data_IF_382452429826
#
_entry.id   IF_382452429826
#
_cell.length_a   1.000
_cell.length_b   1.000
_cell.length_c   1.000
_cell.angle_alpha   90.00
_cell.angle_beta   90.00
_cell.angle_gamma   90.00
#
_symmetry.space_group_name_H-M   'P 1'
#
loop_
_entity.id
_entity.type
_entity.pdbx_description
1 polymer ?
#
# COMPACT_ATOMS: atom_id res chain seq x y z
N UNK A 1 -66.57 -34.90 -52.02
CA UNK A 1 -65.66 -34.09 -51.60
C UNK A 1 -66.49 -32.52 -51.81
N UNK A 2 -66.43 -31.75 -50.60
CA UNK A 2 -65.12 -31.05 -49.76
C UNK A 2 -65.31 -31.06 -48.75
N UNK A 3 -64.41 -31.53 -47.45
CA UNK A 3 -64.02 -30.93 -46.77
C UNK A 3 -64.71 -29.47 -45.67
N UNK A 4 -65.42 -30.50 -44.43
CA UNK A 4 -65.43 -29.32 -43.03
C UNK A 4 -64.30 -29.02 -42.96
N UNK A 5 -64.15 -27.75 -42.46
CA UNK A 5 -63.00 -27.47 -41.66
C UNK A 5 -63.23 -26.92 -39.91
N UNK A 6 -62.98 -27.82 -39.25
CA UNK A 6 -63.03 -27.80 -37.84
C UNK A 6 -61.41 -27.16 -37.49
N UNK A 7 -62.00 -25.61 -37.20
CA UNK A 7 -60.80 -24.90 -36.95
C UNK A 7 -60.51 -25.12 -35.39
N UNK A 8 -59.95 -25.82 -34.70
CA UNK A 8 -59.55 -26.44 -33.25
C UNK A 8 -58.57 -25.29 -33.11
N UNK A 9 -59.28 -23.90 -32.27
CA UNK A 9 -58.67 -22.85 -31.10
C UNK A 9 -57.88 -23.56 -30.13
N UNK A 10 -56.95 -23.83 -30.26
CA UNK A 10 -55.74 -24.42 -29.62
C UNK A 10 -55.42 -22.84 -28.57
N UNK A 11 -55.73 -22.60 -27.57
CA UNK A 11 -55.70 -21.72 -26.63
C UNK A 11 -54.21 -21.94 -25.63
N UNK A 12 -53.38 -21.59 -26.46
CA UNK A 12 -52.04 -21.62 -25.37
C UNK A 12 -51.83 -20.37 -24.77
N UNK A 13 -52.17 -21.28 -22.74
CA UNK A 13 -52.39 -20.05 -22.34
C UNK A 13 -50.74 -20.14 -22.04
N UNK A 14 -50.18 -19.39 -22.25
CA UNK A 14 -48.93 -18.83 -21.73
C UNK A 14 -48.67 -18.42 -21.03
N UNK A 15 -48.34 -19.19 -19.86
CA UNK A 15 -48.34 -18.94 -18.52
C UNK A 15 -47.10 -17.86 -18.70
N UNK A 16 -46.91 -17.12 -18.03
CA UNK A 16 -45.97 -15.93 -17.68
C UNK A 16 -45.05 -16.74 -17.43
N UNK A 17 -44.02 -16.23 -17.46
CA UNK A 17 -42.60 -16.71 -17.08
C UNK A 17 -42.46 -16.73 -15.15
N UNK A 18 -42.23 -18.12 -14.92
CA UNK A 18 -42.36 -17.50 -13.38
C UNK A 18 -40.82 -16.53 -13.16
N UNK A 19 -40.65 -15.20 -13.06
CA UNK A 19 -39.23 -15.02 -12.96
C UNK A 19 -38.80 -15.33 -11.68
N UNK A 20 -37.73 -15.79 -11.63
CA UNK A 20 -37.15 -16.74 -10.34
C UNK A 20 -36.85 -15.27 -9.29
N UNK A 21 -37.39 -15.18 -8.20
CA UNK A 21 -37.32 -13.78 -7.43
C UNK A 21 -35.76 -13.72 -6.65
N UNK A 22 -35.03 -13.04 -7.05
CA UNK A 22 -34.23 -12.60 -6.03
C UNK A 22 -34.22 -12.35 -4.46
N UNK A 23 -33.43 -13.20 -4.08
CA UNK A 23 -33.17 -12.74 -2.21
C UNK A 23 -33.20 -11.03 -2.11
N UNK A 24 -34.25 -10.48 -1.18
CA UNK A 24 -33.79 -9.40 -0.65
C UNK A 24 -33.84 -9.26 1.08
N UNK A 25 -32.35 -8.82 1.16
CA UNK A 25 -32.40 -8.87 2.71
C UNK A 25 -33.25 -7.58 3.28
N UNK A 26 -33.82 -6.45 2.56
CA UNK A 26 -34.03 -5.28 2.93
C UNK A 26 -36.04 -5.35 3.31
N UNK A 27 -36.41 -6.26 2.41
CA UNK A 27 -37.55 -6.85 2.46
C UNK A 27 -37.49 -8.11 4.33
N UNK A 28 -36.84 -8.88 4.55
CA UNK A 28 -36.86 -9.76 5.32
C UNK A 28 -36.77 -8.78 6.86
N UNK A 29 -35.31 -8.05 7.06
CA UNK A 29 -35.16 -7.24 8.07
C UNK A 29 -37.02 -6.64 8.14
N UNK A 30 -37.92 -6.50 7.56
CA UNK A 30 -38.66 -5.59 7.64
C UNK A 30 -40.19 -6.55 8.33
N UNK A 31 -40.27 -7.54 7.85
CA UNK A 31 -41.11 -8.57 8.36
C UNK A 31 -40.75 -9.39 9.30
N UNK A 32 -39.41 -9.77 9.54
CA UNK A 32 -39.26 -10.53 10.54
C UNK A 32 -38.03 -9.84 11.86
N UNK A 33 -39.16 -8.50 11.67
CA UNK A 33 -38.85 -7.92 13.12
C UNK A 33 -38.20 -8.15 14.35
N UNK A 34 -36.04 -7.70 14.27
CA UNK A 34 -35.63 -8.11 15.40
C UNK A 34 -35.11 -9.26 14.80
N UNK A 35 -34.96 -10.06 14.16
CA UNK A 35 -34.78 -11.59 13.62
C UNK A 35 -32.89 -11.07 13.82
N UNK A 36 -32.35 -11.83 14.78
CA UNK A 36 -30.68 -12.18 14.88
C UNK A 36 -30.40 -12.98 12.84
N UNK A 37 -29.36 -12.16 12.84
CA UNK A 37 -28.99 -12.94 11.31
C UNK A 37 -28.88 -14.27 11.69
N UNK A 38 -28.57 -14.63 12.67
CA UNK A 38 -28.66 -16.38 13.01
C UNK A 38 -29.60 -17.12 12.62
N UNK A 39 -30.93 -16.40 12.62
CA UNK A 39 -31.73 -16.96 11.51
C UNK A 39 -31.85 -17.65 10.37
N UNK A 40 -30.93 -17.02 9.77
CA UNK A 40 -30.75 -17.26 8.40
C UNK A 40 -29.34 -17.96 8.32
N UNK A 41 -28.20 -16.86 8.77
CA UNK A 41 -27.04 -17.18 8.72
C UNK A 41 -26.96 -18.38 10.39
N UNK A 42 -27.15 -19.70 9.82
CA UNK A 42 -26.41 -20.41 10.89
C UNK A 42 -25.38 -20.92 11.26
N UNK A 43 -24.84 -20.99 12.68
CA UNK A 43 -23.99 -21.09 12.60
C UNK A 43 -23.27 -22.47 12.38
N UNK A 44 -21.99 -22.46 12.32
CA UNK A 44 -21.21 -23.65 11.96
C UNK A 44 -21.23 -23.84 10.61
N UNK A 45 -22.31 -22.86 9.61
CA UNK A 45 -22.64 -23.33 8.46
C UNK A 45 -20.98 -22.84 7.60
N UNK A 46 -20.77 -23.73 6.38
CA UNK A 46 -19.21 -23.79 5.50
C UNK A 46 -19.59 -22.44 4.45
N UNK A 47 -21.14 -21.90 4.32
CA UNK A 47 -20.91 -20.83 3.77
C UNK A 47 -22.17 -19.49 4.08
N UNK A 48 -21.98 -18.41 3.51
CA UNK A 48 -22.56 -17.54 4.83
C UNK A 48 -23.70 -17.62 3.62
N UNK A 49 -23.92 -17.90 2.29
CA UNK A 49 -25.32 -18.38 1.98
C UNK A 49 -25.78 -19.48 1.96
N UNK A 50 -27.01 -19.47 3.48
CA UNK A 50 -28.09 -20.21 3.56
C UNK A 50 -28.21 -21.47 2.79
N UNK A 51 -28.96 -22.29 3.21
CA UNK A 51 -29.56 -23.15 2.78
C UNK A 51 -30.93 -23.15 2.16
N UNK A 52 -31.26 -23.94 1.19
CA UNK A 52 -32.49 -23.56 0.96
C UNK A 52 -33.56 -23.97 2.00
N UNK A 53 -33.25 -24.78 2.53
CA UNK A 53 -34.07 -25.41 3.44
C UNK A 53 -34.46 -24.69 4.78
N UNK A 54 -33.41 -23.73 4.88
CA UNK A 54 -33.94 -22.19 6.35
C UNK A 54 -35.01 -21.75 6.09
N UNK A 55 -35.23 -20.87 3.97
CA UNK A 55 -36.21 -20.57 3.72
C UNK A 55 -37.69 -21.22 4.18
N UNK A 56 -37.73 -22.68 4.49
CA UNK A 56 -39.04 -23.34 4.19
C UNK A 56 -39.18 -23.23 5.71
N UNK A 57 -38.54 -23.13 6.99
CA UNK A 57 -39.05 -22.28 7.90
C UNK A 57 -40.42 -21.73 8.23
N UNK A 58 -40.71 -20.70 7.15
CA UNK A 58 -41.95 -20.00 6.99
C UNK A 58 -42.17 -19.88 5.45
N UNK A 59 -41.52 -20.13 4.68
CA UNK A 59 -42.12 -20.48 3.20
C UNK A 59 -41.90 -21.96 2.68
N UNK A 60 -42.85 -22.01 1.64
CA UNK A 60 -42.99 -23.68 1.29
C UNK A 60 -41.83 -24.07 0.20
N UNK A 61 -41.87 -25.46 -0.29
CA UNK A 61 -40.49 -25.70 -0.76
C UNK A 61 -40.47 -25.50 -1.96
N UNK A 62 -41.61 -25.11 -2.89
CA UNK A 62 -41.32 -24.75 -4.04
C UNK A 62 -40.93 -22.86 -4.17
N UNK A 63 -41.39 -22.77 -3.60
CA UNK A 63 -41.36 -21.15 -3.51
C UNK A 63 -39.53 -21.11 -2.58
N UNK A 64 -39.26 -21.63 -2.11
CA UNK A 64 -37.53 -21.75 -1.55
C UNK A 64 -36.79 -22.00 -2.55
N UNK A 65 -36.78 -22.98 -3.66
CA UNK A 65 -36.24 -23.86 -4.58
C UNK A 65 -36.29 -22.53 -5.32
N UNK A 66 -36.99 -21.77 -6.16
CA UNK A 66 -37.17 -20.65 -7.02
C UNK A 66 -36.83 -19.16 -6.98
N UNK A 67 -36.20 -19.60 -5.24
CA UNK A 67 -35.43 -17.78 -5.34
C UNK A 67 -33.63 -17.77 -5.68
N UNK A 68 -33.84 -16.50 -6.43
CA UNK A 68 -32.42 -16.82 -6.49
C UNK A 68 -31.37 -16.05 -5.42
N UNK A 69 -30.30 -16.31 -5.33
CA UNK A 69 -29.82 -15.72 -4.56
C UNK A 69 -28.73 -14.44 -5.18
N UNK A 70 -28.78 -13.34 -4.71
CA UNK A 70 -27.61 -12.52 -4.85
C UNK A 70 -26.11 -12.53 -5.26
N UNK A 71 -25.69 -12.58 -6.34
CA UNK A 71 -23.95 -12.55 -6.20
C UNK A 71 -22.93 -12.27 -5.20
N UNK A 72 -22.51 -13.26 -4.13
CA UNK A 72 -21.26 -12.68 -3.91
C UNK A 72 -19.96 -12.82 -4.26
N UNK A 73 -19.79 -12.04 -5.43
CA UNK A 73 -18.84 -11.57 -6.10
C UNK A 73 -17.26 -11.60 -5.15
N UNK A 74 -17.55 -11.16 -4.62
CA UNK A 74 -16.93 -10.68 -2.94
C UNK A 74 -15.99 -11.68 -2.51
N UNK A 75 -16.17 -12.53 -2.22
CA UNK A 75 -16.09 -13.74 -1.63
C UNK A 75 -15.15 -14.57 -2.21
N UNK A 76 -14.38 -14.45 -2.95
CA UNK A 76 -13.53 -15.29 -3.39
C UNK A 76 -12.43 -15.00 -2.75
N UNK A 77 -11.06 -16.25 -3.42
CA UNK A 77 -9.79 -16.39 -2.91
C UNK A 77 -8.94 -15.20 -3.06
N UNK A 78 -9.25 -14.39 -4.46
CA UNK A 78 -8.83 -13.63 -4.90
C UNK A 78 -8.72 -11.93 -4.20
N UNK A 79 -9.71 -11.90 -3.59
CA UNK A 79 -10.36 -10.41 -2.79
C UNK A 79 -9.59 -9.80 -2.67
N UNK A 80 -8.50 -10.28 -1.52
CA UNK A 80 -7.02 -9.61 -1.15
C UNK A 80 -6.84 -8.61 -2.42
N UNK A 81 -6.77 -8.79 -3.51
CA UNK A 81 -6.00 -8.05 -4.99
C UNK A 81 -6.93 -7.60 -5.54
N UNK A 82 -8.76 -7.77 -5.66
CA UNK A 82 -9.22 -7.23 -6.38
C UNK A 82 -10.42 -6.07 -6.05
N UNK A 83 -10.71 -6.50 -4.35
CA UNK A 83 -11.69 -5.75 -3.87
C UNK A 83 -11.85 -4.19 -3.84
N UNK A 84 -10.94 -3.86 -4.41
CA UNK A 84 -10.43 -2.18 -4.47
C UNK A 84 -11.95 -1.63 -5.68
N UNK A 85 -12.13 -2.84 -6.76
CA UNK A 85 -12.85 -2.11 -7.49
C UNK A 85 -14.58 -2.29 -6.75
N UNK A 86 -14.59 -3.02 -5.92
CA UNK A 86 -16.04 -3.01 -5.54
C UNK A 86 -15.98 -2.27 -3.77
N UNK A 87 -15.11 -1.60 -3.48
CA UNK A 87 -14.56 -1.03 -2.17
C UNK A 87 -15.53 0.45 -2.83
N UNK A 88 -14.37 0.95 -3.76
CA UNK A 88 -14.88 2.22 -5.13
C UNK A 88 -16.17 2.62 -5.43
N UNK A 89 -16.49 1.01 -6.08
CA UNK A 89 -18.15 1.24 -6.77
C UNK A 89 -19.26 1.62 -5.70
N UNK A 90 -19.41 1.38 -4.56
CA UNK A 90 -20.52 1.58 -3.77
C UNK A 90 -21.69 0.50 -4.38
N UNK A 91 -21.18 -0.19 -5.34
CA UNK A 91 -22.14 -1.46 -5.39
C UNK A 91 -22.70 -2.67 -4.08
N UNK A 92 -21.74 -2.45 -3.08
CA UNK A 92 -22.18 -3.44 -2.31
C UNK A 92 -21.80 -2.72 -0.92
N UNK A 93 -23.19 -2.47 -0.11
CA UNK A 93 -22.93 -1.68 1.20
C UNK A 93 -22.07 -3.02 2.30
N UNK A 94 -20.78 -3.04 2.35
CA UNK A 94 -19.83 -4.07 2.98
C UNK A 94 -20.69 -3.84 4.69
N UNK A 95 -20.57 -2.84 4.86
CA UNK A 95 -20.68 -2.39 6.30
C UNK A 95 -22.15 -3.06 6.94
N UNK A 96 -23.20 -3.73 6.16
CA UNK A 96 -24.49 -4.62 6.40
C UNK A 96 -23.72 -5.97 6.98
N UNK A 97 -23.21 -6.31 7.14
CA UNK A 97 -22.61 -7.98 6.84
C UNK A 97 -21.24 -7.93 7.90
N UNK A 98 -20.16 -7.06 7.57
CA UNK A 98 -18.70 -6.78 8.31
C UNK A 98 -18.26 -5.25 8.99
N UNK A 99 -17.94 -5.58 10.46
CA UNK A 99 -17.61 -4.71 11.33
C UNK A 99 -15.98 -4.11 10.72
N UNK A 100 -16.00 -2.71 11.01
CA UNK A 100 -14.96 -1.90 10.60
C UNK A 100 -13.21 -2.93 10.50
N UNK A 101 -13.06 -3.20 11.94
CA UNK A 101 -11.97 -4.37 12.15
C UNK A 101 -11.54 -5.11 11.27
N UNK A 102 -12.43 -5.34 10.35
CA UNK A 102 -12.06 -6.62 9.01
C UNK A 102 -11.45 -5.61 7.99
N UNK A 103 -11.90 -4.29 7.53
CA UNK A 103 -11.20 -3.48 7.34
C UNK A 103 -9.60 -3.55 7.61
N UNK A 104 -9.40 -3.72 8.83
CA UNK A 104 -8.67 -2.38 9.81
C UNK A 104 -7.66 -3.80 9.49
N UNK A 105 -7.74 -5.55 9.99
CA UNK A 105 -7.11 -6.42 9.69
C UNK A 105 -5.78 -6.69 8.84
N UNK A 106 -6.11 -5.96 7.53
CA UNK A 106 -5.33 -5.48 6.57
C UNK A 106 -4.81 -4.11 6.35
N UNK A 107 -5.37 -3.25 6.17
CA UNK A 107 -5.44 -1.95 6.36
C UNK A 107 -4.51 -0.84 7.12
N UNK A 108 -4.47 -1.48 8.79
CA UNK A 108 -3.88 -1.00 9.56
C UNK A 108 -2.09 -1.88 9.93
N UNK A 109 -2.52 -3.24 9.76
CA UNK A 109 -1.43 -3.82 10.11
C UNK A 109 -0.47 -4.31 9.12
N UNK A 110 -1.15 -3.94 7.43
CA UNK A 110 -0.52 -4.17 6.39
C UNK A 110 0.52 -3.13 6.01
N UNK A 111 0.68 -1.91 6.98
CA UNK A 111 1.54 -0.66 6.87
C UNK A 111 0.97 0.50 6.05
N UNK A 112 1.48 1.77 6.03
CA UNK A 112 1.29 2.59 4.95
C UNK A 112 1.47 1.83 3.31
N UNK A 113 1.41 2.30 2.26
CA UNK A 113 1.69 1.93 0.85
C UNK A 113 3.23 1.71 0.55
N UNK A 114 3.73 2.26 1.50
CA UNK A 114 5.57 1.86 1.39
C UNK A 114 5.80 0.85 2.59
N UNK A 115 5.29 0.55 3.19
CA UNK A 115 5.54 -0.99 4.46
C UNK A 115 5.64 -1.91 3.89
N UNK A 116 6.01 -3.23 4.56
CA UNK A 116 5.86 -4.81 4.11
C UNK A 116 4.50 -4.60 5.81
N UNK A 117 3.56 -5.02 5.47
CA UNK A 117 2.97 -5.40 6.56
C UNK A 117 2.93 -6.27 7.44
N UNK A 118 2.99 -6.64 8.75
CA UNK A 118 2.86 -7.49 9.67
C UNK A 118 2.55 -8.86 8.79
N UNK A 119 3.67 -9.53 8.83
CA UNK A 119 3.65 -11.08 8.48
C UNK A 119 2.86 -11.98 9.41
N UNK A 120 1.34 -11.56 8.69
CA UNK A 120 0.26 -12.34 9.48
C UNK A 120 0.52 -13.93 8.32
N UNK A 121 -0.76 -14.55 8.56
CA UNK A 121 -1.73 -15.71 8.01
C UNK A 121 -2.38 -15.02 6.93
N UNK A 122 -2.37 -13.71 6.60
CA UNK A 122 -3.13 -13.38 5.23
C UNK A 122 -2.33 -13.39 3.77
N UNK A 123 -3.36 -13.83 3.11
CA UNK A 123 -2.87 -14.00 1.30
C UNK A 123 -1.85 -12.88 0.87
N UNK A 124 -2.54 -11.60 1.95
CA UNK A 124 -2.05 -10.33 1.39
C UNK A 124 -0.15 -10.19 1.56
N UNK A 125 0.60 -11.11 2.16
CA UNK A 125 1.71 -11.09 2.25
C UNK A 125 2.62 -10.71 1.30
N UNK A 126 1.98 -10.23 -0.17
CA UNK A 126 2.95 -10.09 -1.34
C UNK A 126 3.10 -8.31 -0.99
N UNK A 127 4.37 -8.19 -1.41
CA UNK A 127 5.03 -6.96 -0.98
C UNK A 127 4.12 -6.00 -1.93
N UNK A 128 3.69 -4.43 -1.71
CA UNK A 128 3.53 -3.78 -2.84
C UNK A 128 4.24 -3.13 -4.03
N UNK A 129 4.36 -2.43 -4.65
CA UNK A 129 5.28 -2.72 -6.22
C UNK A 129 6.45 -1.43 -5.54
N UNK A 130 6.60 -0.95 -4.65
CA UNK A 130 7.37 0.11 -4.21
C UNK A 130 8.09 -0.80 -3.24
N UNK A 131 8.30 -1.88 -2.49
CA UNK A 131 8.69 -2.80 -1.79
C UNK A 131 10.31 -2.57 -2.23
N UNK A 132 11.28 -2.22 -3.37
CA UNK A 132 12.68 -2.04 -3.74
C UNK A 132 13.48 -0.50 -2.23
N UNK A 133 12.14 0.06 -2.35
CA UNK A 133 12.54 1.41 -1.70
C UNK A 133 12.85 0.73 0.23
N UNK A 134 12.12 -0.41 0.67
CA UNK A 134 11.96 -0.74 2.04
C UNK A 134 12.61 -1.39 1.89
N UNK A 135 13.14 -2.63 0.81
CA UNK A 135 14.11 -4.03 0.74
C UNK A 135 15.31 -3.76 1.73
N UNK A 136 16.17 -2.82 1.44
CA UNK A 136 17.58 -2.82 2.31
C UNK A 136 17.07 -2.47 3.38
N UNK A 137 16.10 -2.59 4.42
CA UNK A 137 15.91 -2.17 5.41
C UNK A 137 15.31 -3.47 5.53
N UNK A 138 14.72 -4.13 5.29
CA UNK A 138 13.85 -5.65 5.58
C UNK A 138 14.90 -6.51 5.28
N UNK A 139 16.18 -6.38 4.56
CA UNK A 139 17.35 -7.67 4.16
C UNK A 139 18.44 -7.37 5.53
N UNK A 140 18.24 -6.21 6.05
CA UNK A 140 19.84 -6.13 6.89
C UNK A 140 18.65 -6.19 8.05
N UNK A 141 17.75 -6.42 8.69
CA UNK A 141 17.09 -6.66 9.59
C UNK A 141 16.66 -8.15 10.06
N UNK A 142 16.21 -8.50 9.57
CA UNK A 142 15.83 -10.07 9.45
C UNK A 142 15.83 -10.42 8.03
N UNK A 143 17.08 -11.32 7.27
CA UNK A 143 16.77 -11.63 6.19
C UNK A 143 16.08 -13.36 5.91
N UNK A 144 16.62 -13.91 7.05
CA UNK A 144 15.52 -15.48 6.89
C UNK A 144 14.39 -15.31 7.10
N UNK A 145 13.34 -14.01 7.34
CA UNK A 145 12.09 -13.87 6.76
C UNK A 145 11.45 -14.10 5.39
N UNK A 146 12.37 -14.20 4.48
CA UNK A 146 11.95 -13.79 3.17
C UNK A 146 12.08 -15.57 2.84
N UNK A 147 12.63 -16.18 3.35
CA UNK A 147 13.33 -17.84 3.17
C UNK A 147 11.70 -18.34 3.41
N UNK A 148 11.48 -18.08 3.87
CA UNK A 148 9.81 -18.33 4.33
C UNK A 148 9.17 -18.27 2.70
N UNK A 149 9.47 -17.51 1.82
CA UNK A 149 8.55 -17.33 1.00
C UNK A 149 9.30 -17.15 -0.68
N UNK A 150 10.46 -16.61 -0.49
CA UNK A 150 11.39 -16.92 -1.42
C UNK A 150 12.45 -17.83 -1.39
N UNK A 151 12.91 -18.19 -2.51
CA UNK A 151 13.85 -18.90 -2.74
C UNK A 151 15.59 -18.06 -2.86
N UNK A 152 16.63 -18.66 -2.29
CA UNK A 152 18.09 -17.64 -2.18
C UNK A 152 18.12 -17.17 -3.83
N UNK A 153 17.92 -17.83 -4.70
CA UNK A 153 18.27 -17.56 -6.34
C UNK A 153 17.00 -16.23 -6.39
N UNK A 154 16.20 -16.22 -6.34
CA UNK A 154 15.08 -14.63 -6.04
C UNK A 154 16.57 -13.46 -5.40
N UNK A 155 17.03 -13.39 -4.25
CA UNK A 155 18.11 -12.91 -4.41
C UNK A 155 19.18 -12.55 -5.19
N UNK A 156 19.70 -13.62 -5.34
CA UNK A 156 20.77 -13.74 -6.32
C UNK A 156 20.53 -12.87 -7.83
N UNK A 157 19.48 -13.50 -8.46
CA UNK A 157 18.90 -13.27 -9.57
C UNK A 157 19.02 -11.54 -9.69
N UNK A 158 18.23 -11.24 -9.19
CA UNK A 158 17.89 -9.84 -8.88
C UNK A 158 19.44 -8.52 -8.25
N UNK A 159 20.16 -9.21 -7.42
CA UNK A 159 21.68 -8.59 -6.78
C UNK A 159 22.62 -9.16 -8.46
N UNK A 160 22.27 -9.81 -8.83
CA UNK A 160 23.74 -10.06 -9.96
C UNK A 160 23.02 -9.05 -11.29
N UNK A 161 21.56 -8.72 -11.80
CA UNK A 161 21.49 -7.95 -12.39
C UNK A 161 21.48 -6.34 -11.83
N UNK A 162 21.26 -6.33 -10.67
CA UNK A 162 21.61 -4.86 -9.64
C UNK A 162 23.11 -4.66 -9.55
N UNK A 163 24.13 -4.20 -9.75
CA UNK A 163 25.56 -4.01 -9.63
C UNK A 163 25.36 -3.50 -8.57
N UNK A 164 26.33 -3.13 -7.34
CA UNK A 164 26.39 -1.72 -6.33
C UNK A 164 26.22 -0.72 -7.12
N UNK A 165 27.46 -0.39 -8.35
CA UNK A 165 27.59 0.48 -9.05
C UNK A 165 26.00 1.31 -9.68
N UNK A 166 24.77 0.69 -10.10
CA UNK A 166 23.61 0.80 -10.21
C UNK A 166 22.84 1.30 -9.09
N UNK A 167 22.74 1.44 -8.12
CA UNK A 167 21.91 2.45 -6.89
C UNK A 167 21.23 3.52 -7.47
N UNK A 168 19.94 2.90 -7.94
CA UNK A 168 19.07 4.17 -8.34
C UNK A 168 18.87 5.86 -7.90
N UNK A 169 19.17 5.70 -6.48
CA UNK A 169 19.46 7.00 -5.97
C UNK A 169 20.86 7.73 -6.19
N UNK A 170 20.18 8.95 -6.56
CA UNK A 170 21.47 10.11 -6.89
C UNK A 170 22.07 10.55 -5.90
N UNK A 171 21.80 10.08 -4.48
CA UNK A 171 22.64 10.31 -3.37
C UNK A 171 23.59 9.09 -3.31
N UNK A 172 23.90 8.23 -4.11
CA UNK A 172 24.38 6.91 -4.24
C UNK A 172 25.42 6.36 -5.51
N UNK A 173 24.67 7.45 -6.64
CA UNK A 173 24.88 7.72 -7.93
C UNK A 173 26.25 8.66 -7.53
N UNK A 174 28.06 8.09 -8.55
CA UNK A 174 28.51 8.69 -8.60
C UNK A 174 28.56 10.43 -8.69
N UNK A 175 27.67 10.98 -9.31
CA UNK A 175 27.19 11.82 -9.59
C UNK A 175 28.26 12.97 -8.87
N UNK A 176 27.98 13.07 -7.54
CA UNK A 176 28.79 14.32 -6.68
C UNK A 176 29.98 13.37 -6.50
N UNK A 177 30.37 12.13 -5.96
CA UNK A 177 32.02 11.84 -5.57
C UNK A 177 32.70 11.64 -6.74
N UNK A 178 32.27 11.49 -8.30
CA UNK A 178 33.32 11.49 -9.70
C UNK A 178 32.97 13.00 -10.62
N UNK A 179 32.37 13.84 -10.08
CA UNK A 179 32.70 14.84 -11.02
C UNK A 179 31.94 16.42 -10.03
N UNK A 180 32.76 17.37 -10.21
CA UNK A 180 32.60 19.12 -10.90
C UNK A 180 32.49 19.49 -12.19
N UNK A 181 31.74 19.83 -12.29
CA UNK A 181 31.92 21.30 -13.65
C UNK A 181 33.24 21.86 -13.93
N UNK A 182 34.09 21.40 -12.88
CA UNK A 182 35.82 21.56 -13.36
C UNK A 182 36.61 20.45 -13.40
N UNK A 183 35.73 19.16 -13.36
CA UNK A 183 36.49 18.16 -13.73
C UNK A 183 37.32 17.29 -13.01
N UNK A 184 37.30 17.75 -11.80
CA UNK A 184 37.34 17.10 -10.36
C UNK A 184 36.22 16.50 -9.68
N UNK A 185 36.95 15.66 -8.99
CA UNK A 185 36.53 14.81 -8.21
C UNK A 185 36.26 15.07 -6.70
N UNK A 186 34.99 15.72 -6.25
CA UNK A 186 34.45 15.68 -4.92
C UNK A 186 35.38 14.69 -3.96
N UNK A 187 35.20 13.64 -4.26
CA UNK A 187 35.87 12.64 -3.21
C UNK A 187 37.23 13.19 -3.15
N UNK A 188 37.93 13.43 -3.11
CA UNK A 188 40.05 13.91 -3.41
C UNK A 188 39.75 15.26 -2.54
N UNK A 189 38.73 15.86 -2.02
CA UNK A 189 38.17 16.81 -0.83
C UNK A 189 38.17 16.58 0.79
N UNK A 190 38.15 17.58 1.66
CA UNK A 190 38.14 17.37 2.83
C UNK A 190 36.98 18.51 3.10
N UNK A 191 35.92 18.43 4.66
CA UNK A 191 35.09 19.50 4.66
C UNK A 191 35.91 20.90 4.89
N UNK A 192 37.00 20.82 5.19
CA UNK A 192 37.70 22.15 4.87
C UNK A 192 37.93 23.07 3.79
N UNK A 193 37.34 22.38 2.69
CA UNK A 193 38.34 22.71 1.50
C UNK A 193 37.09 23.01 0.56
N UNK A 194 35.33 22.86 0.93
CA UNK A 194 34.30 23.32 0.34
C UNK A 194 34.11 24.55 0.08
N UNK A 195 34.53 25.84 0.93
CA UNK A 195 34.41 27.12 0.70
C UNK A 195 34.93 27.57 -0.55
N UNK A 196 36.15 27.10 -1.02
CA UNK A 196 36.69 27.43 -2.02
C UNK A 196 36.32 27.76 -3.21
N UNK A 197 35.55 26.90 -3.43
CA UNK A 197 34.45 26.31 -4.78
C UNK A 197 33.01 26.61 -4.58
N UNK A 198 32.16 27.17 -3.09
CA UNK A 198 31.14 26.49 -2.97
C UNK A 198 30.24 27.96 -2.35
N UNK A 199 31.36 29.15 -2.18
CA UNK A 199 31.49 30.36 -1.99
C UNK A 199 31.45 31.55 -2.74
N UNK A 200 30.52 32.92 -3.46
CA UNK A 200 30.94 33.73 -4.00
C UNK A 200 31.54 34.51 -3.31
N UNK A 201 31.78 35.59 -3.96
CA UNK A 201 32.80 37.14 -3.44
C UNK A 201 32.53 37.82 -2.22
N UNK A 202 30.74 37.28 -2.27
CA UNK A 202 30.18 38.04 -1.25
C UNK A 202 29.82 37.17 -0.01
N UNK A 203 30.31 36.07 0.36
CA UNK A 203 30.10 34.97 0.83
C UNK A 203 28.85 34.08 0.97
N UNK A 204 28.01 34.54 -0.27
CA UNK A 204 27.06 33.49 -0.86
C UNK A 204 27.28 32.24 -1.07
N UNK A 205 26.81 31.06 -0.70
CA UNK A 205 26.39 29.45 -1.29
C UNK A 205 26.18 29.41 -2.44
N UNK A 206 26.79 28.89 -3.08
CA UNK A 206 26.83 28.86 -4.46
C UNK A 206 27.00 27.39 -4.30
N UNK A 207 25.60 26.56 -4.95
CA UNK A 207 25.58 24.91 -5.33
C UNK A 207 24.77 25.11 -6.57
N UNK A 208 26.05 24.53 -7.48
CA UNK A 208 25.30 24.33 -8.51
C UNK A 208 24.33 23.29 -9.23
N UNK A 209 23.38 24.01 -9.66
CA UNK A 209 22.23 22.75 -9.96
C UNK A 209 22.38 22.24 -11.41
N UNK A 210 23.73 22.55 -12.23
CA UNK A 210 24.53 22.05 -13.20
C UNK A 210 24.72 20.27 -13.20
N UNK A 211 24.26 19.68 -12.11
CA UNK A 211 24.32 18.56 -11.86
C UNK A 211 23.42 18.06 -11.54
N UNK A 212 22.25 18.46 -11.27
CA UNK A 212 21.15 18.31 -10.74
C UNK A 212 20.90 17.31 -8.92
N UNK A 213 22.45 17.06 -8.80
CA UNK A 213 22.39 16.85 -7.81
C UNK A 213 21.65 16.79 -6.15
N UNK A 214 22.09 17.95 -6.37
CA UNK A 214 21.28 19.30 -4.88
C UNK A 214 20.01 19.26 -4.77
N UNK A 215 19.33 18.83 -6.21
CA UNK A 215 17.87 19.29 -6.14
C UNK A 215 17.43 18.15 -6.12
N UNK A 216 17.89 16.56 -6.64
CA UNK A 216 17.20 15.43 -6.37
C UNK A 216 17.74 14.55 -5.10
N UNK A 217 18.68 14.97 -4.59
CA UNK A 217 19.52 14.71 -3.26
C UNK A 217 18.41 15.63 -1.83
N UNK A 218 18.02 16.75 -2.55
CA UNK A 218 17.05 17.22 -1.26
C UNK A 218 15.84 16.69 -1.41
N UNK A 219 15.27 15.96 -3.00
CA UNK A 219 13.94 15.42 -3.05
C UNK A 219 13.93 14.01 -2.16
N UNK A 220 15.11 13.32 -2.04
CA UNK A 220 15.08 11.91 -1.94
C UNK A 220 15.02 12.01 0.01
N UNK A 221 16.11 12.55 0.04
CA UNK A 221 16.75 13.06 1.68
C UNK A 221 14.72 13.62 2.81
N UNK A 222 14.04 14.38 1.93
CA UNK A 222 12.60 14.89 2.15
C UNK A 222 11.99 13.31 2.38
N UNK A 223 12.04 12.78 1.49
CA UNK A 223 11.14 11.62 1.36
C UNK A 223 11.08 10.70 2.47
N UNK A 224 12.43 10.32 2.89
CA UNK A 224 12.50 9.28 3.92
C UNK A 224 14.08 9.12 4.35
N UNK A 225 13.97 10.36 5.31
CA UNK A 225 15.81 10.44 5.94
C UNK A 225 16.14 8.94 6.51
N UNK A 226 15.20 8.74 7.18
CA UNK A 226 15.37 7.09 8.06
C UNK A 226 16.01 5.97 7.08
N UNK A 227 16.12 5.94 6.04
CA UNK A 227 16.44 5.02 4.87
C UNK A 227 17.51 5.03 4.70
N UNK A 228 18.41 6.32 4.87
CA UNK A 228 19.67 6.87 4.51
C UNK A 228 20.67 6.35 5.65
N UNK A 229 20.15 6.91 7.18
CA UNK A 229 20.56 6.68 8.25
C UNK A 229 20.65 5.21 8.73
N UNK A 230 19.82 4.06 7.89
CA UNK A 230 19.85 2.84 8.03
C UNK A 230 21.14 1.70 8.12
N UNK A 231 21.77 2.91 6.71
CA UNK A 231 23.29 2.69 6.72
C UNK A 231 24.38 3.47 7.12
N UNK A 232 23.90 4.76 7.00
CA UNK A 232 24.83 5.87 7.83
C UNK A 232 23.95 6.02 9.05
N UNK A 233 24.15 5.50 10.05
CA UNK A 233 23.49 5.50 11.06
C UNK A 233 23.91 7.02 12.25
N UNK A 234 25.27 6.70 11.61
CA UNK A 234 25.81 8.59 12.38
C UNK A 234 26.08 9.84 11.86
N UNK A 235 24.81 9.53 10.86
CA UNK A 235 24.93 11.21 9.49
C UNK A 235 26.11 11.41 9.01
N UNK A 236 27.26 10.32 9.35
CA UNK A 236 29.05 10.92 8.80
C UNK A 236 28.55 12.00 7.14
N UNK A 237 28.01 10.66 6.32
CA UNK A 237 27.72 11.54 5.11
C UNK A 237 27.24 12.83 4.90
N UNK A 238 25.94 13.05 5.98
CA UNK A 238 25.55 13.97 5.49
C UNK A 238 26.07 15.41 6.14
N UNK A 239 26.67 15.12 7.23
CA UNK A 239 27.71 16.36 8.72
C UNK A 239 28.93 17.21 8.03
N UNK A 240 28.92 16.31 6.15
CA UNK A 240 30.38 16.80 5.90
C UNK A 240 29.46 18.10 5.00
N UNK A 241 28.38 18.33 4.69
CA UNK A 241 27.66 19.18 3.76
C UNK A 241 27.18 19.97 5.24
N UNK A 242 25.99 19.38 5.80
CA UNK A 242 25.01 20.13 6.56
C UNK A 242 25.12 20.31 8.21
N UNK A 243 26.88 20.10 8.26
CA UNK A 243 26.68 20.34 9.98
C UNK A 243 27.19 21.99 10.04
N UNK A 244 27.20 22.02 11.29
CA UNK A 244 27.14 23.50 11.79
C UNK A 244 28.54 23.64 12.29
N UNK A 245 29.67 22.64 12.34
CA UNK A 245 30.84 22.78 12.80
C UNK A 245 31.69 22.80 11.80
N UNK A 246 31.57 21.83 10.46
CA UNK A 246 32.39 22.23 9.22
C UNK A 246 31.50 21.61 7.83
N UNK A 247 32.36 21.75 7.14
CA UNK A 247 31.49 21.65 5.53
C UNK A 247 31.17 23.14 5.12
N UNK A 248 29.85 22.53 4.55
CA UNK A 248 29.89 23.45 3.79
C UNK A 248 28.41 24.62 4.74
N UNK A 249 27.88 24.33 5.37
CA UNK A 249 27.04 24.43 6.45
C UNK A 249 25.22 24.86 5.75
N UNK A 250 25.33 23.79 4.79
CA UNK A 250 24.11 24.06 4.36
C UNK A 250 22.78 23.79 5.07
N UNK A 251 21.69 24.84 4.98
CA UNK A 251 21.00 23.95 5.87
C UNK A 251 19.62 22.82 5.70
N UNK A 252 20.08 22.17 6.19
CA UNK A 252 18.84 21.09 5.43
C UNK A 252 17.44 21.04 5.75
N UNK A 253 16.93 22.19 6.80
CA UNK A 253 15.66 22.41 6.80
C UNK A 253 15.16 23.12 5.70
N UNK A 254 13.74 22.73 5.99
CA UNK A 254 12.59 23.49 5.03
C UNK A 254 12.02 24.85 5.55
N UNK A 255 11.85 25.62 4.57
CA UNK A 255 11.31 26.90 4.80
C UNK A 255 10.81 27.15 6.03
N UNK A 256 9.90 26.40 6.38
CA UNK A 256 8.91 26.17 7.84
C UNK A 256 9.32 25.71 8.65
N UNK A 257 10.52 25.48 9.26
CA UNK A 257 11.26 24.76 10.26
C UNK A 257 11.32 25.19 11.61
N UNK A 258 10.54 26.58 11.30
CA UNK A 258 10.59 27.50 13.14
C UNK A 258 8.76 26.66 13.36
N UNK A 259 8.27 26.23 12.82
CA UNK A 259 6.73 25.95 12.91
C UNK A 259 7.13 24.57 13.89
N UNK A 260 8.04 23.45 13.16
CA UNK A 260 8.07 22.29 13.37
C UNK A 260 9.04 22.27 14.30
N UNK A 261 10.25 23.08 14.75
CA UNK A 261 11.74 22.60 15.45
C UNK A 261 11.15 22.56 16.66
N UNK A 262 10.24 22.72 17.54
CA UNK A 262 9.91 23.13 18.84
C UNK A 262 9.46 21.52 19.48
N UNK A 263 9.08 20.84 18.46
CA UNK A 263 7.94 19.62 18.42
C UNK A 263 9.09 18.61 18.15
N UNK A 264 9.76 18.38 17.48
CA UNK A 264 11.10 17.63 16.83
C UNK A 264 12.10 17.77 17.95
N UNK A 265 12.26 18.90 18.60
CA UNK A 265 13.34 19.21 20.01
C UNK A 265 12.69 18.23 21.34
N UNK A 266 11.67 18.17 21.01
CA UNK A 266 10.84 17.76 22.36
C UNK A 266 10.54 16.04 22.19
N UNK A 267 10.57 15.98 20.82
CA UNK A 267 10.15 14.59 20.68
C UNK A 267 11.47 13.95 20.93
N UNK A 268 12.55 14.16 20.54
CA UNK A 268 13.86 13.51 20.81
C UNK A 268 14.66 14.00 21.94
N UNK A 269 14.41 14.64 22.64
CA UNK A 269 14.73 15.03 23.81
C UNK A 269 16.19 15.81 23.61
N UNK A 270 16.13 16.94 22.13
CA UNK A 270 17.47 17.26 21.78
C UNK A 270 18.53 16.64 21.26
N UNK A 271 18.39 15.13 21.34
CA UNK A 271 19.46 14.32 21.18
C UNK A 271 19.92 14.31 19.55
N UNK A 272 18.96 14.50 18.73
CA UNK A 272 19.19 14.57 16.89
C UNK A 272 19.48 16.03 17.13
N UNK A 273 19.13 17.19 17.57
CA UNK A 273 19.92 18.41 17.50
C UNK A 273 21.48 18.45 17.93
N UNK A 274 21.95 17.80 18.73
CA UNK A 274 23.26 17.69 19.29
C UNK A 274 24.35 16.66 18.29
N UNK A 275 23.82 16.45 16.90
CA UNK A 275 24.45 14.98 15.95
C UNK A 275 24.53 16.46 14.70
N UNK A 276 24.35 17.59 14.70
CA UNK A 276 23.84 18.05 13.76
C UNK A 276 24.97 19.46 14.03
N UNK A 277 24.50 20.04 15.36
CA UNK A 277 24.49 21.47 16.43
C UNK A 277 25.62 21.02 17.52
#
# INVERSE_FOLDING_TARGET
MVRILLTFAMVLAVGAPAFAVTFDHAAHDGYVKDAACTTCHVEDAVSIVPAKKVCQQCHDAAFAEDVEYPSLTSHGPLWAFDHRAQAKGEAINCAQCHEQDFCLECHSSAGRADEMGELGNNLANVHRGDFQVSHPIAARTDPQLCSSCHETSFCNDCHDSFARRDLRLWSHRRGFSEGTSLGLAHAQFNETQCDSCHRDSLGGLVLPSSTNWSVNHAREARKNLATCQACHPDGDICLKCHSTKSGLRVNPHPADWSDISGRLERASGGRTCRRCH
#
